data_IF_895790685679
#
_entry.id   IF_895790685679
#
_cell.length_a   1.000
_cell.length_b   1.000
_cell.length_c   1.000
_cell.angle_alpha   90.00
_cell.angle_beta   90.00
_cell.angle_gamma   90.00
#
_symmetry.space_group_name_H-M   'P 1'
#
loop_
_entity.id
_entity.type
_entity.pdbx_description
1 polymer ?
#
# COMPACT_ATOMS: atom_id res chain seq x y z
N UNK A 1 -8.97 -7.40 11.43
CA UNK A 1 -9.05 -6.67 12.42
C UNK A 1 -7.55 -6.01 12.75
N UNK A 2 -7.70 -5.01 13.75
CA UNK A 2 -6.56 -4.11 13.65
C UNK A 2 -6.01 -4.28 15.01
N UNK A 3 -4.32 -3.87 15.29
CA UNK A 3 -3.29 -4.06 16.44
C UNK A 3 -1.99 -3.36 16.08
N UNK A 4 -1.87 -2.62 17.07
CA UNK A 4 -0.50 -1.82 17.30
C UNK A 4 0.75 -2.16 17.17
N UNK A 5 1.78 -2.12 16.97
CA UNK A 5 2.78 -2.40 17.71
C UNK A 5 3.94 -1.18 18.13
N UNK A 6 3.90 -0.31 17.53
CA UNK A 6 4.94 0.97 17.93
C UNK A 6 3.27 2.19 16.92
N UNK A 7 4.24 3.34 17.82
CA UNK A 7 3.66 4.69 16.98
C UNK A 7 5.16 5.59 17.29
N UNK A 8 4.82 6.41 16.06
CA UNK A 8 6.37 7.18 16.00
C UNK A 8 6.98 6.75 14.70
N UNK A 9 7.32 7.91 14.10
CA UNK A 9 8.36 7.74 12.48
C UNK A 9 9.13 8.56 12.41
N UNK A 10 10.61 7.99 12.16
CA UNK A 10 12.05 9.03 12.12
C UNK A 10 12.12 9.73 11.13
N UNK A 11 11.04 9.65 10.02
CA UNK A 11 11.25 10.45 9.13
C UNK A 11 10.61 11.95 9.30
N UNK A 12 10.58 12.77 8.67
CA UNK A 12 10.60 14.08 8.67
C UNK A 12 9.94 14.65 7.76
N UNK A 13 8.80 13.80 6.77
CA UNK A 13 8.10 14.54 5.76
C UNK A 13 7.74 15.42 6.13
N UNK A 14 7.38 16.86 5.02
CA UNK A 14 6.63 18.33 4.57
C UNK A 14 5.84 18.17 5.25
N UNK A 15 4.60 16.78 4.93
CA UNK A 15 3.34 16.91 4.67
C UNK A 15 2.59 15.97 5.95
N UNK A 16 3.07 15.52 6.28
CA UNK A 16 2.87 14.01 7.41
C UNK A 16 3.07 14.49 8.65
N UNK A 17 1.87 14.58 9.71
CA UNK A 17 1.64 14.77 10.72
C UNK A 17 1.68 13.96 12.08
N UNK A 18 2.24 12.87 11.65
CA UNK A 18 2.72 11.99 12.57
C UNK A 18 3.55 11.95 13.34
N UNK A 19 4.73 12.81 12.93
CA UNK A 19 5.66 13.67 13.97
C UNK A 19 5.38 14.07 15.15
N UNK A 20 4.23 15.11 14.55
CA UNK A 20 3.38 16.03 15.84
C UNK A 20 2.62 15.03 16.66
N UNK A 21 1.93 13.84 16.44
CA UNK A 21 1.49 13.42 16.94
C UNK A 21 1.75 12.37 17.69
N UNK A 22 3.05 11.71 17.02
CA UNK A 22 3.55 10.36 17.65
C UNK A 22 5.04 10.36 18.14
N UNK A 23 5.61 12.08 17.37
CA UNK A 23 7.07 12.06 17.29
C UNK A 23 8.33 10.79 16.82
N UNK A 24 9.56 11.34 17.02
CA UNK A 24 10.60 10.38 15.81
C UNK A 24 11.07 9.54 16.49
N UNK A 25 10.97 9.18 17.69
CA UNK A 25 11.21 7.75 18.25
C UNK A 25 10.45 7.05 18.30
N UNK A 26 10.42 5.93 17.35
CA UNK A 26 9.24 4.86 17.26
C UNK A 26 9.44 4.11 19.01
N UNK A 27 8.27 4.44 19.90
CA UNK A 27 7.47 3.76 21.14
C UNK A 27 7.38 2.65 20.54
N UNK A 28 7.41 1.33 20.85
CA UNK A 28 6.94 -0.09 20.86
C UNK A 28 7.00 -0.90 21.83
N UNK A 29 5.31 -1.87 21.94
CA UNK A 29 5.13 -2.99 22.69
C UNK A 29 6.73 -3.87 22.94
N UNK A 30 5.81 -4.39 23.98
CA UNK A 30 7.17 -5.48 24.11
C UNK A 30 6.89 -6.90 23.13
N UNK A 31 7.63 -8.16 23.82
CA UNK A 31 7.00 -9.15 22.80
C UNK A 31 5.72 -9.74 23.32
N UNK A 32 5.57 -9.49 24.88
CA UNK A 32 4.81 -10.20 25.47
C UNK A 32 2.99 -9.61 24.80
N UNK A 33 3.49 -8.28 25.49
CA UNK A 33 2.08 -7.53 24.66
C UNK A 33 1.66 -7.63 23.66
N UNK A 34 2.87 -7.59 22.71
CA UNK A 34 2.18 -8.01 21.42
C UNK A 34 1.42 -9.30 21.38
N UNK A 35 2.31 -10.41 21.45
CA UNK A 35 1.50 -11.58 21.42
C UNK A 35 0.17 -12.46 22.29
N UNK A 36 0.30 -11.36 23.61
CA UNK A 36 -1.14 -11.72 24.37
C UNK A 36 -2.32 -11.26 23.76
N UNK A 37 -2.13 -9.44 22.94
CA UNK A 37 -3.31 -9.21 22.19
C UNK A 37 -3.66 -10.34 20.66
N UNK A 38 -2.66 -11.03 20.56
CA UNK A 38 -2.49 -11.49 19.05
C UNK A 38 -2.77 -13.18 19.50
N UNK A 39 -2.94 -13.19 20.72
CA UNK A 39 -3.61 -14.43 21.57
C UNK A 39 -5.38 -14.13 21.98
N UNK A 40 -5.36 -12.96 22.74
CA UNK A 40 -7.00 -12.10 22.70
C UNK A 40 -7.82 -12.84 21.15
N UNK A 41 -7.26 -12.19 20.57
CA UNK A 41 -7.79 -12.28 18.85
C UNK A 41 -8.20 -13.69 18.46
N UNK A 42 -6.85 -14.51 18.61
CA UNK A 42 -7.09 -15.92 18.12
C UNK A 42 -8.22 -17.18 18.90
N UNK A 43 -8.25 -16.97 20.42
CA UNK A 43 -9.10 -17.18 21.34
C UNK A 43 -10.24 -16.43 20.93
N UNK A 44 -11.13 -15.40 20.72
CA UNK A 44 -12.05 -14.89 20.31
C UNK A 44 -12.75 -15.49 18.43
N UNK A 45 -11.96 -16.35 18.14
CA UNK A 45 -11.81 -17.18 16.97
C UNK A 45 -11.46 -16.59 15.55
N UNK A 46 -10.99 -15.35 15.68
CA UNK A 46 -10.55 -15.24 14.96
C UNK A 46 -9.58 -15.50 13.73
N UNK A 47 -9.66 -15.48 12.29
CA UNK A 47 -8.68 -16.37 11.39
C UNK A 47 -8.37 -15.60 9.99
N UNK A 48 -8.93 -14.39 10.22
CA UNK A 48 -8.69 -13.54 8.71
C UNK A 48 -7.07 -12.74 8.78
N UNK A 49 -6.99 -11.82 8.00
CA UNK A 49 -5.88 -10.93 8.25
C UNK A 49 -5.98 -10.05 9.23
N UNK A 50 -4.78 -9.51 9.84
CA UNK A 50 -4.54 -8.86 10.81
C UNK A 50 -3.90 -7.72 10.49
N UNK A 51 -3.86 -6.39 10.24
CA UNK A 51 -3.59 -5.27 10.20
C UNK A 51 -3.03 -4.67 11.25
N UNK A 52 -1.73 -4.75 11.22
CA UNK A 52 -0.97 -3.81 12.20
C UNK A 52 -0.42 -2.46 11.81
N UNK A 53 -1.45 -1.47 12.56
CA UNK A 53 -1.63 -0.22 11.92
C UNK A 53 -0.34 0.98 12.36
N UNK A 54 0.73 0.48 12.34
CA UNK A 54 2.09 1.24 12.40
C UNK A 54 2.21 2.16 11.75
N UNK A 55 2.84 3.49 12.09
CA UNK A 55 3.30 4.72 11.11
C UNK A 55 4.06 4.29 10.01
N UNK A 56 5.31 3.65 10.80
CA UNK A 56 6.07 3.03 9.91
C UNK A 56 6.60 1.22 11.20
N UNK A 57 6.25 0.41 10.72
CA UNK A 57 6.35 -0.96 11.33
C UNK A 57 7.67 -0.98 11.47
N UNK A 58 8.67 -0.96 10.66
CA UNK A 58 10.42 -1.05 10.32
C UNK A 58 10.91 0.30 11.11
N UNK A 59 10.11 1.33 12.00
CA UNK A 59 10.93 2.20 12.09
C UNK A 59 12.24 2.01 13.54
N UNK A 60 11.89 0.29 14.18
CA UNK A 60 13.17 0.20 15.38
C UNK A 60 13.43 -1.27 14.46
N UNK A 61 14.14 -1.23 13.26
CA UNK A 61 14.60 -2.15 12.81
C UNK A 61 15.39 -3.33 13.75
N UNK A 62 16.23 -3.24 14.76
CA UNK A 62 17.09 -3.84 15.56
C UNK A 62 15.95 -4.69 16.15
N UNK A 63 15.25 -4.31 16.94
CA UNK A 63 14.24 -4.85 17.93
C UNK A 63 13.56 -5.64 17.02
N UNK A 64 13.01 -5.46 15.67
CA UNK A 64 12.15 -6.11 14.84
C UNK A 64 12.98 -7.39 14.42
N UNK A 65 14.29 -7.78 14.11
CA UNK A 65 14.74 -8.65 13.70
C UNK A 65 15.35 -9.89 15.63
N UNK A 66 15.80 -9.19 16.29
CA UNK A 66 16.49 -9.57 17.31
C UNK A 66 15.16 -10.04 18.19
N UNK A 67 14.02 -9.52 18.15
CA UNK A 67 13.28 -9.95 19.64
C UNK A 67 11.59 -10.33 18.46
N UNK A 68 11.16 -9.25 18.08
CA UNK A 68 9.55 -9.15 17.72
C UNK A 68 9.48 -10.28 16.64
N UNK A 69 9.95 -10.33 15.35
CA UNK A 69 9.16 -11.00 14.54
C UNK A 69 9.99 -12.65 14.42
N UNK A 70 11.22 -12.81 15.66
CA UNK A 70 11.45 -13.49 16.12
C UNK A 70 10.12 -14.73 17.14
N UNK A 71 9.45 -14.12 17.76
CA UNK A 71 8.55 -14.08 18.50
C UNK A 71 7.25 -14.62 18.13
N UNK A 72 6.80 -13.45 16.81
CA UNK A 72 5.68 -13.78 15.97
C UNK A 72 5.89 -15.09 15.01
N UNK A 73 7.07 -15.31 14.49
CA UNK A 73 7.37 -16.57 13.66
C UNK A 73 7.29 -18.05 14.95
N UNK A 74 7.41 -18.11 15.82
CA UNK A 74 7.26 -18.99 16.72
C UNK A 74 5.86 -18.72 16.97
N UNK A 75 4.95 -18.05 17.62
CA UNK A 75 3.87 -17.77 17.71
C UNK A 75 2.84 -18.42 16.26
N UNK A 76 3.13 -18.36 15.82
CA UNK A 76 2.40 -18.52 13.93
C UNK A 76 2.58 -19.83 13.98
N UNK A 77 4.01 -20.51 14.07
CA UNK A 77 4.17 -22.18 14.47
C UNK A 77 3.20 -22.80 14.77
N UNK A 78 2.99 -22.13 16.44
CA UNK A 78 2.13 -22.89 17.64
C UNK A 78 1.05 -23.12 17.35
N UNK A 79 0.71 -21.52 16.73
CA UNK A 79 -0.93 -21.45 16.35
C UNK A 79 -1.20 -21.95 15.10
N UNK A 80 -0.59 -22.96 14.44
CA UNK A 80 -0.78 -23.36 12.87
C UNK A 80 -1.40 -22.49 11.70
N UNK A 81 -0.49 -21.04 11.83
CA UNK A 81 -0.29 -20.33 11.06
C UNK A 81 -2.19 -19.40 10.39
N UNK A 82 -2.43 -18.92 12.06
CA UNK A 82 -4.16 -18.29 11.87
C UNK A 82 -4.12 -16.96 10.94
N UNK A 83 -3.15 -16.52 11.19
CA UNK A 83 -3.33 -14.98 10.13
C UNK A 83 -2.69 -14.33 9.36
N UNK A 84 -2.86 -13.80 8.26
CA UNK A 84 -1.76 -12.90 7.60
C UNK A 84 -1.62 -11.65 7.90
N UNK A 85 -0.75 -11.52 8.46
CA UNK A 85 -0.44 -9.87 8.44
C UNK A 85 -0.05 -9.02 7.45
N UNK A 86 -0.25 -7.70 7.45
CA UNK A 86 -0.07 -6.32 6.58
C UNK A 86 0.05 -5.41 7.68
N UNK A 87 1.13 -4.31 7.05
CA UNK A 87 1.57 -3.16 7.59
C UNK A 87 1.84 -2.30 6.86
N UNK A 88 2.15 -1.10 7.52
CA UNK A 88 2.52 0.27 6.46
C UNK A 88 4.11 0.22 6.53
N UNK A 89 5.15 0.12 5.70
CA UNK A 89 6.59 0.34 6.06
C UNK A 89 7.12 1.46 4.91
N UNK A 90 8.32 1.93 5.42
CA UNK A 90 9.16 2.59 4.28
C UNK A 90 9.77 1.91 2.84
N UNK A 91 10.26 2.42 2.17
CA UNK A 91 10.84 1.85 0.93
C UNK A 91 12.36 1.25 1.17
N UNK A 92 13.04 1.68 2.02
CA UNK A 92 14.12 1.48 3.06
C UNK A 92 13.91 -0.45 3.40
N UNK A 93 12.96 -0.50 3.56
CA UNK A 93 12.69 -2.16 3.28
C UNK A 93 13.76 -2.99 2.65
N UNK A 94 13.44 -2.49 1.29
CA UNK A 94 13.86 -2.77 0.51
C UNK A 94 15.48 -2.96 0.53
N UNK A 95 16.21 -2.27 1.47
CA UNK A 95 17.75 -2.25 1.59
C UNK A 95 17.68 -3.54 2.61
N UNK A 96 17.16 -4.20 3.48
CA UNK A 96 17.90 -5.46 4.28
C UNK A 96 16.66 -6.43 4.18
N UNK A 97 17.63 -7.33 3.40
CA UNK A 97 16.99 -8.72 2.92
C UNK A 97 16.80 -9.84 4.21
N UNK A 98 17.44 -9.69 5.09
CA UNK A 98 16.92 -10.51 6.23
C UNK A 98 15.47 -9.50 7.04
N UNK A 99 15.53 -8.37 7.24
CA UNK A 99 14.47 -8.32 7.57
C UNK A 99 13.07 -8.49 7.03
N UNK A 100 13.23 -8.67 5.88
CA UNK A 100 11.71 -8.75 4.66
C UNK A 100 11.78 -10.58 5.09
N UNK A 101 12.70 -11.26 4.73
CA UNK A 101 12.93 -12.36 5.11
C UNK A 101 11.95 -12.85 6.50
N UNK A 102 12.53 -12.40 7.61
CA UNK A 102 11.78 -12.28 9.08
C UNK A 102 10.17 -11.97 9.02
N UNK A 103 9.93 -11.02 7.83
CA UNK A 103 8.69 -10.70 8.36
C UNK A 103 7.77 -11.72 7.13
N UNK A 104 8.41 -12.39 6.44
CA UNK A 104 8.10 -12.92 5.28
C UNK A 104 7.59 -14.27 6.12
N UNK A 105 8.48 -14.85 6.99
CA UNK A 105 8.45 -15.94 7.60
C UNK A 105 7.24 -15.47 8.82
N UNK A 106 7.37 -14.46 9.45
CA UNK A 106 6.11 -13.81 10.49
C UNK A 106 4.88 -13.76 10.38
N UNK A 107 4.22 -13.93 8.66
CA UNK A 107 3.56 -13.83 8.15
C UNK A 107 2.64 -12.64 7.05
N UNK A 108 4.12 -12.08 7.11
CA UNK A 108 3.34 -10.59 6.23
C UNK A 108 3.61 -11.04 4.57
N UNK A 109 2.23 -10.49 4.09
CA UNK A 109 1.91 -10.90 2.74
C UNK A 109 2.09 -9.85 1.75
N UNK A 110 1.58 -8.73 2.87
CA UNK A 110 1.13 -7.35 2.07
C UNK A 110 1.98 -6.43 3.34
N UNK A 111 2.57 -5.25 2.20
CA UNK A 111 3.02 -3.91 2.84
C UNK A 111 2.78 -2.94 1.86
N UNK A 112 2.10 -1.73 2.62
CA UNK A 112 1.71 -0.33 1.86
C UNK A 112 2.94 0.31 2.54
N UNK A 113 3.55 0.85 1.25
CA UNK A 113 4.78 1.83 0.82
C UNK A 113 4.31 3.13 0.53
N UNK A 114 4.45 3.85 1.37
CA UNK A 114 4.52 5.99 0.59
C UNK A 114 5.59 5.84 -0.20
N UNK A 115 5.48 5.73 -1.80
CA UNK A 115 6.25 6.12 -2.77
C UNK A 115 6.15 7.67 -2.97
N UNK A 116 5.05 8.13 -2.84
CA UNK A 116 4.70 9.48 -3.28
C UNK A 116 4.29 10.14 -4.29
N UNK A 117 5.90 10.19 -4.82
CA UNK A 117 5.95 10.83 -6.22
C UNK A 117 7.20 9.71 -6.88
N UNK A 118 7.50 9.83 -8.06
CA UNK A 118 8.30 9.42 -8.65
C UNK A 118 9.31 10.59 -9.05
N UNK A 119 9.28 11.53 -8.91
CA UNK A 119 9.68 13.20 -9.89
C UNK A 119 10.31 13.31 -8.30
N UNK A 120 11.96 13.52 -8.37
CA UNK A 120 13.22 13.67 -7.76
C UNK A 120 13.07 14.69 -6.93
N UNK A 121 12.84 15.89 -7.52
CA UNK A 121 12.32 17.36 -6.88
C UNK A 121 11.79 17.54 -6.26
N UNK A 122 10.00 16.92 -6.44
CA UNK A 122 8.87 16.79 -5.14
C UNK A 122 9.51 16.14 -4.09
N UNK A 123 10.71 14.68 -3.89
CA UNK A 123 10.63 14.51 -2.82
C UNK A 123 11.75 14.87 -2.21
N UNK A 124 12.45 15.71 -2.55
CA UNK A 124 13.30 17.13 -2.43
C UNK A 124 12.56 17.58 -1.75
N UNK A 125 11.52 18.50 -2.08
CA UNK A 125 10.32 19.38 -1.62
C UNK A 125 9.96 19.24 -0.01
N UNK A 126 9.05 17.36 -0.39
CA UNK A 126 8.59 17.21 1.03
C UNK A 126 9.69 16.58 1.80
N UNK A 127 10.79 16.45 1.83
CA UNK A 127 11.68 16.19 3.05
C UNK A 127 11.45 14.74 2.73
N UNK A 128 11.19 13.44 1.83
CA UNK A 128 10.61 12.12 1.95
C UNK A 128 12.30 11.05 1.49
N UNK A 129 13.27 11.79 2.48
CA UNK A 129 14.69 11.23 2.06
C UNK A 129 15.26 9.66 1.74
N UNK A 130 14.44 9.35 2.63
CA UNK A 130 13.98 7.14 2.38
C UNK A 130 13.74 6.79 1.39
N UNK A 131 13.39 8.04 0.33
CA UNK A 131 12.76 7.74 -1.47
C UNK A 131 13.88 8.27 -2.34
N UNK A 132 14.73 8.78 -1.51
CA UNK A 132 15.67 9.74 -2.38
C UNK A 132 16.69 8.83 -2.99
N UNK A 133 17.49 9.18 -4.16
CA UNK A 133 18.70 8.73 -4.71
C UNK A 133 18.43 7.18 -4.83
N UNK A 134 17.38 6.61 -5.28
CA UNK A 134 16.98 4.97 -5.47
C UNK A 134 16.44 4.38 -6.87
N UNK A 135 16.69 3.68 -7.37
CA UNK A 135 15.62 3.06 -8.01
C UNK A 135 14.48 2.23 -7.52
N UNK A 136 13.22 3.52 -7.40
CA UNK A 136 11.83 3.04 -6.29
C UNK A 136 10.92 1.71 -7.14
N UNK A 137 11.51 1.63 -8.55
CA UNK A 137 10.71 0.64 -8.94
C UNK A 137 11.71 -1.18 -9.22
N UNK A 138 12.82 -0.74 -8.94
CA UNK A 138 13.72 -1.96 -8.32
C UNK A 138 13.28 -2.66 -6.85
N UNK A 139 13.42 -1.23 -6.14
CA UNK A 139 12.53 -1.59 -4.52
C UNK A 139 11.45 -2.00 -4.56
N UNK A 140 10.71 -1.99 -5.17
CA UNK A 140 9.36 -2.61 -4.87
C UNK A 140 9.42 -3.86 -5.68
N UNK A 141 9.81 -4.00 -7.04
CA UNK A 141 10.26 -5.55 -7.04
C UNK A 141 11.19 -6.31 -6.30
N UNK A 142 12.32 -5.88 -5.98
CA UNK A 142 12.91 -6.56 -4.54
C UNK A 142 11.82 -7.39 -3.79
N UNK A 143 10.89 -6.13 -2.94
CA UNK A 143 10.00 -6.31 -2.55
C UNK A 143 8.78 -7.69 -2.71
N UNK A 144 8.01 -7.73 -3.90
CA UNK A 144 7.59 -8.45 -4.52
C UNK A 144 8.19 -10.37 -4.84
N UNK A 145 9.91 -10.01 -4.89
CA UNK A 145 10.21 -11.03 -5.31
C UNK A 145 10.84 -11.95 -4.31
N UNK A 146 10.44 -11.35 -2.64
CA UNK A 146 10.65 -11.96 -1.63
C UNK A 146 9.36 -12.32 -0.90
N UNK A 147 8.34 -12.07 -1.82
CA UNK A 147 6.95 -12.60 -1.10
C UNK A 147 5.97 -11.99 -0.82
N UNK A 148 6.09 -10.49 -1.46
CA UNK A 148 5.38 -9.33 -0.45
C UNK A 148 4.54 -8.95 -1.50
N UNK A 149 3.38 -8.46 -1.39
CA UNK A 149 2.80 -7.82 -1.88
C UNK A 149 3.17 -6.07 -1.77
N UNK A 150 3.14 -5.27 -2.32
CA UNK A 150 3.15 -3.78 -2.25
C UNK A 150 2.20 -3.00 -2.62
N UNK A 151 1.24 -2.18 -2.00
CA UNK A 151 0.43 -1.22 -2.21
C UNK A 151 0.76 -0.04 -2.11
N UNK A 152 0.77 0.71 -2.81
CA UNK A 152 1.40 2.23 -2.82
C UNK A 152 0.84 3.17 -2.52
N UNK A 153 1.14 4.03 -1.74
CA UNK A 153 0.89 5.50 -1.62
C UNK A 153 1.57 6.51 -2.74
N UNK A 154 0.56 7.41 -3.28
CA UNK A 154 0.94 8.06 -4.33
C UNK A 154 0.05 9.48 -4.06
N UNK A 155 0.78 10.71 -4.48
CA UNK A 155 0.59 12.45 -3.84
C UNK A 155 1.13 12.78 -5.26
N UNK A 156 0.21 13.79 -6.12
CA UNK A 156 0.13 15.09 -6.83
C UNK A 156 -0.13 16.30 -6.46
N UNK A 157 0.69 17.23 -6.70
CA UNK A 157 0.34 18.63 -6.33
C UNK A 157 1.54 19.21 -5.68
N UNK A 158 2.27 18.80 -5.54
CA UNK A 158 3.77 19.21 -4.55
C UNK A 158 4.22 20.57 -5.90
N UNK A 159 4.69 21.49 -5.29
CA UNK A 159 4.95 22.59 -5.73
C UNK A 159 6.06 22.53 -7.50
N UNK A 160 7.28 21.47 -7.10
CA UNK A 160 8.05 20.87 -7.96
C UNK A 160 7.61 19.85 -8.85
N UNK A 161 6.62 19.42 -8.92
CA UNK A 161 5.57 18.50 -9.92
C UNK A 161 5.62 19.24 -11.32
N UNK A 162 6.11 18.40 -12.31
CA UNK A 162 6.03 19.20 -13.74
C UNK A 162 5.15 18.41 -14.15
N UNK A 163 4.44 19.37 -15.38
CA UNK A 163 3.34 18.97 -16.41
C UNK A 163 3.10 17.61 -16.23
N UNK A 164 4.50 16.58 -16.44
CA UNK A 164 4.24 15.35 -17.13
C UNK A 164 4.35 14.70 -16.00
N UNK A 165 3.95 14.85 -14.45
CA UNK A 165 3.84 13.95 -13.72
C UNK A 165 2.46 13.42 -13.85
N UNK A 166 1.56 13.35 -14.13
CA UNK A 166 0.47 12.84 -14.08
C UNK A 166 0.89 10.83 -15.29
N UNK A 167 1.42 11.14 -16.03
CA UNK A 167 1.82 10.69 -16.96
C UNK A 167 2.94 9.55 -16.03
N UNK A 168 4.12 10.54 -15.87
CA UNK A 168 5.25 10.11 -15.08
C UNK A 168 4.52 9.06 -14.12
N UNK A 169 3.61 9.14 -12.89
CA UNK A 169 2.86 8.40 -11.83
C UNK A 169 1.80 7.53 -12.84
N UNK A 170 1.34 7.48 -14.03
CA UNK A 170 0.88 6.23 -14.53
C UNK A 170 1.86 5.11 -15.19
N UNK A 171 2.87 5.56 -15.09
CA UNK A 171 3.87 4.90 -15.88
C UNK A 171 4.71 3.89 -14.88
N UNK A 172 5.05 4.51 -13.99
CA UNK A 172 5.86 4.38 -12.78
C UNK A 172 5.31 3.35 -11.85
N UNK A 173 3.66 3.32 -11.94
CA UNK A 173 2.77 2.40 -11.22
C UNK A 173 2.10 1.10 -12.17
N UNK A 174 2.18 1.54 -13.47
CA UNK A 174 2.15 0.21 -14.23
C UNK A 174 3.67 -0.58 -14.23
N UNK A 175 4.49 0.18 -14.55
CA UNK A 175 6.18 -0.87 -14.12
C UNK A 175 6.34 -1.13 -13.12
N UNK A 176 6.29 -0.50 -12.12
CA UNK A 176 6.23 -1.24 -10.95
C UNK A 176 5.68 -2.63 -10.60
N UNK A 177 4.31 -2.40 -11.10
CA UNK A 177 3.68 -3.74 -10.50
C UNK A 177 2.89 -3.38 -9.31
N UNK A 178 2.75 -2.09 -8.40
CA UNK A 178 1.68 -1.83 -8.08
C UNK A 178 0.19 -1.92 -8.10
N UNK A 179 -0.52 -3.22 -7.73
CA UNK A 179 -1.56 -3.62 -8.33
C UNK A 179 -2.59 -2.48 -7.47
N UNK A 180 -2.52 -2.31 -6.15
CA UNK A 180 -3.47 -1.28 -5.23
C UNK A 180 -2.49 0.34 -5.22
N UNK A 181 -3.09 0.87 -5.81
CA UNK A 181 -2.54 2.02 -5.69
C UNK A 181 -3.23 3.20 -5.22
N UNK A 182 -2.63 4.20 -3.96
CA UNK A 182 -3.81 5.41 -3.76
C UNK A 182 -3.10 6.39 -3.85
N UNK A 183 -3.95 7.00 -4.98
CA UNK A 183 -3.07 8.49 -5.11
C UNK A 183 -4.10 9.40 -4.81
N UNK A 184 -3.60 10.32 -3.75
CA UNK A 184 -4.41 11.52 -3.45
C UNK A 184 -3.91 12.79 -4.03
N UNK A 185 -4.75 14.05 -3.57
CA UNK A 185 -4.18 15.41 -4.02
C UNK A 185 -3.40 15.63 -2.68
N UNK A 186 -2.37 16.17 -2.99
CA UNK A 186 -1.38 17.21 -1.86
C UNK A 186 -2.58 18.13 -1.17
N UNK A 187 -2.24 17.76 0.57
CA UNK A 187 -3.14 18.70 1.38
C UNK A 187 -1.93 18.80 2.59
N UNK A 188 -1.97 19.91 3.09
CA UNK A 188 -1.55 20.52 4.36
C UNK A 188 -2.47 20.23 5.69
N UNK A 189 -2.39 19.11 6.34
CA UNK A 189 -2.76 18.87 7.88
C UNK A 189 -2.13 19.68 8.76
N UNK A 190 -3.18 20.56 9.63
CA UNK A 190 -3.11 21.58 10.38
C UNK A 190 -1.60 20.71 11.03
N UNK A 191 -0.69 21.87 11.31
CA UNK A 191 0.17 22.23 12.12
C UNK A 191 1.61 21.34 11.72
N UNK A 192 1.67 20.77 10.30
CA UNK A 192 2.54 20.45 9.63
C UNK A 192 3.32 21.09 9.14
N UNK A 193 4.60 20.93 8.34
CA UNK A 193 5.81 21.57 8.11
C UNK A 193 4.96 22.54 6.54
N UNK A 194 4.45 21.70 5.80
CA UNK A 194 3.67 22.34 5.14
C UNK A 194 2.66 22.90 5.19
N UNK A 195 1.88 22.97 6.19
CA UNK A 195 0.87 24.03 6.75
C UNK A 195 1.37 25.24 7.23
N UNK A 196 2.68 25.06 7.69
CA UNK A 196 3.39 26.04 8.13
C UNK A 196 3.89 27.22 7.32
N UNK A 197 4.80 26.66 5.82
CA UNK A 197 5.25 26.94 4.64
C UNK A 197 4.05 27.53 3.91
N UNK A 198 2.59 27.03 3.44
CA UNK A 198 2.27 27.39 3.17
C UNK A 198 1.41 28.76 3.25
N UNK A 199 0.94 28.66 4.95
CA UNK A 199 0.73 29.35 5.58
C UNK A 199 1.52 31.10 5.78
N UNK A 200 2.56 30.81 6.04
CA UNK A 200 3.92 32.41 5.38
C UNK A 200 3.69 32.81 4.19
N UNK A 201 3.30 31.66 2.94
CA UNK A 201 3.30 31.96 1.78
C UNK A 201 1.80 32.40 1.76
N UNK A 202 0.56 32.79 2.13
CA UNK A 202 -0.67 33.30 2.15
C UNK A 202 -1.56 32.37 1.23
N UNK A 203 -0.92 30.99 1.07
CA UNK A 203 -1.66 30.19 -0.21
C UNK A 203 -2.57 29.33 0.82
N UNK A 204 -2.81 29.03 2.48
CA UNK A 204 -3.72 28.44 2.97
C UNK A 204 -5.18 28.86 2.82
N UNK A 205 -6.19 27.55 2.15
CA UNK A 205 -7.74 28.21 2.22
C UNK A 205 -8.17 27.38 3.32
N UNK A 206 -9.43 27.73 4.12
CA UNK A 206 -9.77 27.13 5.00
C UNK A 206 -10.86 25.62 4.55
N UNK A 207 -10.90 25.00 5.39
CA UNK A 207 -11.59 23.87 4.80
C UNK A 207 -10.93 22.42 4.64
N UNK A 208 -10.12 21.96 5.57
CA UNK A 208 -9.86 20.09 5.25
C UNK A 208 -10.47 19.57 5.51
N UNK A 209 -11.38 18.52 4.90
CA UNK A 209 -11.93 17.56 4.99
C UNK A 209 -11.32 16.46 5.69
N UNK A 210 -10.32 16.00 5.22
CA UNK A 210 -9.34 14.92 5.81
C UNK A 210 -9.47 13.58 4.78
N UNK A 211 -10.92 13.72 3.88
CA UNK A 211 -11.48 12.98 2.58
C UNK A 211 -10.34 13.02 2.05
N UNK A 212 -9.74 11.54 1.58
CA UNK A 212 -8.46 11.68 0.38
C UNK A 212 -9.21 11.19 -0.86
N UNK A 213 -10.48 11.26 -1.00
CA UNK A 213 -11.40 10.90 -2.24
C UNK A 213 -12.27 12.11 -2.62
N UNK A 214 -11.93 12.90 -2.31
CA UNK A 214 -12.41 14.48 -2.42
C UNK A 214 -11.79 15.17 -3.30
N UNK A 215 -12.04 15.90 -3.69
CA UNK A 215 -11.26 16.58 -4.99
C UNK A 215 -11.01 18.00 -4.05
N UNK A 216 -10.97 17.92 -2.63
CA UNK A 216 -10.59 18.83 -1.76
C UNK A 216 -9.39 19.34 -1.42
N UNK A 217 -8.92 20.71 -1.97
CA UNK A 217 -7.83 21.22 -1.51
C UNK A 217 -7.68 22.30 -0.31
N UNK A 218 -6.89 22.15 0.13
CA UNK A 218 -6.69 23.26 1.27
C UNK A 218 -5.94 24.13 1.31
N UNK A 219 -5.29 24.24 0.41
CA UNK A 219 -4.25 25.33 -0.06
C UNK A 219 -4.53 25.68 -1.23
N UNK A 220 -3.57 26.95 -2.21
CA UNK A 220 -3.88 27.11 -3.63
C UNK A 220 -2.44 26.72 -3.78
N UNK A 221 -2.49 25.44 -4.91
CA UNK A 221 -1.17 24.96 -5.67
C UNK A 221 -0.60 25.69 -6.48
N UNK A 222 0.93 25.58 -6.91
CA UNK A 222 1.27 26.79 -8.38
C UNK A 222 0.87 26.02 -9.68
N UNK A 223 0.65 24.83 -9.44
CA UNK A 223 0.11 24.13 -10.96
C UNK A 223 -1.17 24.51 -10.21
N UNK A 224 -1.57 25.05 -12.17
CA UNK A 224 -3.23 25.20 -12.61
C UNK A 224 -4.13 24.34 -11.57
N UNK A 225 -5.38 24.41 -10.42
CA UNK A 225 -6.21 23.98 -10.73
C UNK A 225 -6.74 23.12 -11.12
N UNK A 226 -7.57 23.55 -12.27
CA UNK A 226 -8.40 22.84 -13.27
C UNK A 226 -7.39 21.49 -13.49
N UNK A 227 -6.29 21.74 -14.46
CA UNK A 227 -4.69 21.11 -14.57
C UNK A 227 -5.16 19.53 -13.79
N UNK A 228 -3.90 20.53 -12.29
CA UNK A 228 -4.13 18.82 -11.12
C UNK A 228 -5.19 17.97 -11.35
N UNK A 229 -6.58 18.53 -10.99
CA UNK A 229 -7.45 17.59 -10.53
C UNK A 229 -7.94 17.29 -11.90
N UNK A 230 -7.93 17.38 -13.08
CA UNK A 230 -7.86 16.63 -14.13
C UNK A 230 -7.07 15.73 -14.44
N UNK A 231 -5.53 15.68 -14.13
CA UNK A 231 -4.82 15.20 -13.92
C UNK A 231 -4.68 14.21 -13.18
N UNK A 232 -5.13 14.45 -11.55
CA UNK A 232 -5.82 13.60 -11.16
C UNK A 232 -6.60 12.51 -10.92
N UNK A 233 -7.48 12.99 -11.84
CA UNK A 233 -8.41 12.25 -12.63
C UNK A 233 -8.15 10.86 -13.41
N UNK A 234 -7.12 11.95 -14.70
CA UNK A 234 -6.70 10.91 -15.50
C UNK A 234 -5.64 9.78 -15.05
N UNK A 235 -4.99 10.26 -13.70
CA UNK A 235 -4.59 8.94 -13.64
C UNK A 235 -5.68 7.64 -13.09
N UNK A 236 -6.62 8.26 -12.10
CA UNK A 236 -7.24 6.85 -11.44
C UNK A 236 -8.42 6.40 -12.76
N UNK A 237 -8.76 7.61 -13.54
CA UNK A 237 -9.23 6.09 -14.43
C UNK A 237 -8.54 5.54 -15.78
N UNK A 238 -7.33 6.37 -15.68
CA UNK A 238 -6.21 5.01 -16.58
C UNK A 238 -5.82 3.94 -16.00
N UNK A 239 -5.28 3.93 -14.54
CA UNK A 239 -4.49 3.03 -13.86
C UNK A 239 -5.95 1.89 -13.22
N UNK A 240 -6.82 2.09 -12.97
CA UNK A 240 -8.02 1.24 -12.60
C UNK A 240 -8.77 0.43 -13.91
N UNK A 241 -8.72 1.67 -14.79
CA UNK A 241 -9.42 0.85 -16.47
C UNK A 241 -9.06 -0.39 -16.53
N UNK A 242 -9.53 -1.29 -17.13
CA UNK A 242 -9.90 -3.13 -17.46
C UNK A 242 -8.28 -2.88 -17.59
N UNK A 243 -7.92 -2.48 -18.94
CA UNK A 243 -6.47 -2.91 -19.89
C UNK A 243 -5.73 -2.85 -18.59
N UNK A 244 -5.62 -1.86 -18.41
CA UNK A 244 -4.02 -1.26 -17.51
C UNK A 244 -4.34 -1.93 -16.29
N UNK A 245 -5.37 -2.10 -15.58
CA UNK A 245 -5.63 -2.87 -14.39
C UNK A 245 -4.73 -4.01 -14.42
N UNK A 246 -5.56 -5.14 -15.73
CA UNK A 246 -5.44 -6.69 -15.64
C UNK A 246 -3.73 -6.36 -16.50
N UNK A 247 -2.76 -5.51 -16.96
CA UNK A 247 -1.78 -5.32 -17.85
C UNK A 247 -0.84 -5.28 -16.02
N UNK A 248 -1.08 -4.45 -15.46
CA UNK A 248 -0.57 -4.18 -14.04
C UNK A 248 -0.21 -5.15 -13.42
N UNK A 249 -1.70 -6.68 -13.03
CA UNK A 249 -1.53 -7.52 -12.55
C UNK A 249 -0.49 -8.29 -13.12
N UNK A 250 -0.39 -8.51 -14.17
CA UNK A 250 0.49 -9.45 -14.97
C UNK A 250 1.68 -9.09 -14.78
N UNK A 251 2.07 -7.68 -14.54
CA UNK A 251 3.51 -7.12 -13.98
C UNK A 251 3.82 -7.61 -12.79
N UNK A 252 3.07 -7.38 -12.13
CA UNK A 252 3.24 -8.12 -10.34
C UNK A 252 3.36 -9.38 -10.33
N UNK A 253 2.86 -10.15 -10.77
CA UNK A 253 2.66 -11.71 -10.98
C UNK A 253 3.61 -12.50 -11.68
N UNK A 254 4.14 -11.30 -12.38
CA UNK A 254 5.68 -11.83 -13.25
C UNK A 254 6.79 -12.13 -11.83
N UNK A 255 6.87 -11.02 -11.00
CA UNK A 255 8.03 -10.85 -9.89
C UNK A 255 7.41 -11.32 -9.20
N UNK A 256 6.61 -11.40 -8.33
CA UNK A 256 5.48 -12.07 -7.37
C UNK A 256 6.50 -13.24 -7.22
N UNK A 257 7.14 -13.57 -5.96
CA UNK A 257 7.53 -15.41 -5.59
C UNK A 257 6.83 -15.52 -4.27
N UNK A 258 5.47 -16.23 -4.40
CA UNK A 258 4.81 -16.39 -3.59
C UNK A 258 5.15 -17.32 -2.31
N UNK A 259 5.39 -17.12 -1.26
CA UNK A 259 5.90 -17.84 0.25
C UNK A 259 5.50 -19.17 0.36
N UNK A 260 6.64 -19.88 0.30
CA UNK A 260 6.47 -21.87 0.44
C UNK A 260 5.64 -21.60 1.94
N UNK A 261 4.47 -21.17 2.43
CA UNK A 261 3.39 -21.02 3.76
C UNK A 261 2.63 -21.99 3.53
N UNK A 262 2.33 -22.74 3.93
CA UNK A 262 0.93 -23.74 4.05
C UNK A 262 0.03 -23.19 4.62
N UNK A 263 -1.25 -22.99 3.23
CA UNK A 263 -1.85 -22.18 3.18
C UNK A 263 -3.04 -22.56 4.43
N UNK A 264 -3.71 -21.25 5.17
CA UNK A 264 -4.39 -21.65 6.47
C UNK A 264 -6.16 -22.44 5.55
N UNK A 265 -6.83 -23.17 6.36
CA UNK A 265 -8.04 -23.54 5.61
C UNK A 265 -9.20 -22.86 4.49
N UNK A 266 -9.38 -23.31 3.62
CA UNK A 266 -10.15 -22.49 2.68
C UNK A 266 -11.10 -22.07 3.50
N UNK A 267 -11.91 -20.84 3.53
CA UNK A 267 -13.21 -20.45 4.30
C UNK A 267 -14.40 -20.61 3.31
N UNK A 268 -15.44 -20.43 3.55
CA UNK A 268 -16.80 -20.50 2.97
C UNK A 268 -16.79 -19.25 2.81
N UNK A 269 -16.66 -18.22 2.87
CA UNK A 269 -16.47 -17.12 2.42
C UNK A 269 -15.36 -16.65 1.15
N UNK A 270 -14.83 -17.33 0.88
CA UNK A 270 -13.30 -17.39 0.04
C UNK A 270 -13.83 -17.91 -1.21
N UNK A 271 -14.71 -19.44 -0.96
CA UNK A 271 -15.72 -19.66 -2.25
C UNK A 271 -16.59 -18.91 -2.70
N UNK A 272 -17.17 -18.20 -1.93
CA UNK A 272 -18.37 -17.31 -2.69
C UNK A 272 -17.73 -16.24 -3.05
N UNK A 273 -16.45 -15.38 -2.60
CA UNK A 273 -16.08 -14.24 -3.29
C UNK A 273 -15.37 -15.03 -4.46
N UNK A 274 -15.05 -15.99 -5.15
CA UNK A 274 -14.63 -16.29 -5.73
C UNK A 274 -15.23 -16.80 -6.94
N UNK A 275 -16.25 -17.41 -6.61
CA UNK A 275 -17.70 -17.80 -7.51
C UNK A 275 -18.51 -16.20 -8.26
N UNK A 276 -18.31 -15.27 -7.04
CA UNK A 276 -18.50 -14.28 -7.16
C UNK A 276 -17.93 -13.27 -8.60
N UNK A 277 -16.36 -13.59 -8.29
CA UNK A 277 -15.54 -13.53 -9.68
C UNK A 277 -16.20 -13.85 -10.59
N UNK A 278 -16.39 -14.66 -10.70
CA UNK A 278 -16.56 -15.60 -11.96
C UNK A 278 -17.09 -14.53 -12.59
N UNK A 279 -18.33 -14.58 -11.70
CA UNK A 279 -20.02 -14.05 -12.61
C UNK A 279 -19.62 -12.59 -12.60
N UNK A 280 -19.14 -11.04 -11.81
CA UNK A 280 -19.18 -9.85 -12.22
C UNK A 280 -17.77 -9.93 -12.55
N UNK A 281 -17.35 -10.39 -13.10
CA UNK A 281 -15.18 -9.99 -13.43
C UNK A 281 -15.54 -10.97 -15.17
N UNK A 282 -15.53 -12.62 -15.38
CA UNK A 282 -15.92 -13.19 -16.64
C UNK A 282 -17.00 -13.12 -16.78
N UNK A 283 -17.90 -13.26 -16.48
CA UNK A 283 -19.27 -12.79 -17.23
C UNK A 283 -19.55 -11.35 -17.59
N UNK A 284 -19.92 -10.68 -16.94
CA UNK A 284 -20.51 -9.32 -16.67
C UNK A 284 -19.31 -8.31 -17.04
N UNK A 285 -18.35 -8.50 -16.42
CA UNK A 285 -17.19 -7.51 -16.62
C UNK A 285 -16.61 -7.05 -18.08
N UNK A 286 -16.27 -5.50 -18.20
CA UNK A 286 -15.68 -5.18 -19.06
C UNK A 286 -14.63 -5.66 -19.43
N UNK A 287 -14.07 -6.24 -18.73
CA UNK A 287 -12.51 -6.84 -18.85
C UNK A 287 -11.94 -8.25 -18.72
N UNK A 288 -13.74 -8.50 -19.10
CA UNK A 288 -13.92 -10.39 -19.05
C UNK A 288 -12.52 -11.24 -19.86
N UNK A 289 -12.24 -10.58 -21.48
CA UNK A 289 -10.98 -11.47 -22.05
C UNK A 289 -9.95 -11.35 -21.25
N UNK A 290 -9.33 -10.53 -20.84
CA UNK A 290 -7.84 -10.58 -19.82
C UNK A 290 -8.19 -10.93 -18.70
N UNK A 291 -9.53 -10.84 -18.17
CA UNK A 291 -9.85 -11.96 -16.52
C UNK A 291 -9.58 -13.29 -17.30
N UNK A 292 -10.03 -13.81 -17.90
CA UNK A 292 -10.19 -15.10 -18.69
C UNK A 292 -8.64 -15.92 -19.03
N UNK A 293 -7.97 -14.92 -19.67
CA UNK A 293 -6.43 -14.71 -20.24
C UNK A 293 -6.04 -15.02 -18.97
N UNK A 294 -5.83 -14.16 -17.76
CA UNK A 294 -5.06 -14.74 -16.81
C UNK A 294 -5.93 -15.77 -15.99
N UNK A 295 -6.43 -16.01 -15.90
CA UNK A 295 -7.51 -17.03 -15.17
C UNK A 295 -6.77 -18.05 -15.50
N UNK A 296 -7.17 -18.49 -16.76
CA UNK A 296 -6.38 -19.85 -17.45
C UNK A 296 -4.86 -19.71 -17.33
N UNK A 297 -3.93 -18.81 -17.76
CA UNK A 297 -2.47 -19.00 -17.15
C UNK A 297 -2.15 -19.49 -15.95
N UNK A 298 -2.58 -18.63 -14.94
CA UNK A 298 -2.04 -18.60 -13.58
C UNK A 298 -2.70 -20.12 -13.07
N UNK A 299 -4.04 -20.70 -13.27
CA UNK A 299 -4.87 -21.30 -13.26
C UNK A 299 -3.72 -22.89 -13.14
N UNK A 300 -3.07 -22.62 -14.41
CA UNK A 300 -2.32 -24.27 -15.32
C UNK A 300 -0.62 -23.84 -14.66
N UNK A 301 -0.15 -22.96 -14.46
CA UNK A 301 0.83 -22.28 -14.50
C UNK A 301 2.06 -22.62 -12.67
N UNK A 302 0.54 -21.54 -12.41
CA UNK A 302 0.71 -21.42 -10.43
C UNK A 302 -0.17 -21.08 -10.03
N UNK A 303 -0.90 -22.25 -9.06
CA UNK A 303 -1.51 -22.28 -8.57
C UNK A 303 -1.73 -21.15 -7.16
N UNK A 304 -0.79 -21.53 -6.62
CA UNK A 304 -0.12 -20.14 -5.52
C UNK A 304 -0.60 -18.55 -5.94
N UNK A 305 0.01 -17.96 -7.56
CA UNK A 305 -0.11 -17.20 -8.09
C UNK A 305 -1.34 -16.87 -8.12
N UNK A 306 -2.58 -17.93 -8.29
CA UNK A 306 -3.88 -18.06 -9.18
C UNK A 306 -4.82 -17.66 -8.44
N UNK A 307 -4.42 -17.60 -6.52
CA UNK A 307 -5.55 -17.33 -5.08
C UNK A 307 -5.02 -15.77 -5.15
N UNK A 308 -3.70 -15.29 -5.82
CA UNK A 308 -3.01 -14.06 -5.23
C UNK A 308 -3.88 -13.20 -6.58
N UNK A 309 -3.94 -13.72 -7.86
CA UNK A 309 -5.08 -13.19 -9.15
C UNK A 309 -6.32 -13.03 -8.95
N UNK A 310 -6.80 -14.16 -8.09
CA UNK A 310 -8.35 -14.10 -7.61
C UNK A 310 -8.35 -12.38 -6.75
N UNK A 311 -7.82 -12.63 -5.87
CA UNK A 311 -7.73 -11.51 -4.29
C UNK A 311 -7.62 -10.25 -5.55
N UNK A 312 -6.56 -9.80 -6.03
CA UNK A 312 -6.31 -8.73 -6.73
C UNK A 312 -8.03 -8.76 -8.07
N UNK A 313 -8.54 -9.55 -8.39
CA UNK A 313 -8.95 -9.08 -9.72
C UNK A 313 -10.67 -8.22 -8.36
N UNK A 314 -10.87 -8.82 -7.37
CA UNK A 314 -12.07 -8.56 -6.61
C UNK A 314 -11.96 -7.33 -6.13
N UNK A 315 -10.13 -6.76 -5.73
CA UNK A 315 -9.80 -5.83 -5.37
C UNK A 315 -10.50 -4.40 -6.58
N UNK A 316 -9.32 -5.04 -7.87
CA UNK A 316 -10.00 -4.37 -8.58
C UNK A 316 -11.35 -3.77 -9.45
N UNK A 317 -12.30 -5.05 -8.89
CA UNK A 317 -13.74 -4.55 -9.09
C UNK A 317 -14.68 -3.70 -7.76
N UNK A 318 -13.70 -3.72 -7.01
CA UNK A 318 -13.44 -2.54 -5.64
C UNK A 318 -13.59 -1.37 -5.77
N UNK A 319 -12.07 -1.10 -6.56
CA UNK A 319 -11.90 0.06 -6.95
C UNK A 319 -12.61 0.91 -8.48
N UNK A 320 -13.18 -0.11 -9.23
CA UNK A 320 -13.99 0.08 -10.45
C UNK A 320 -14.95 0.88 -9.74
N UNK A 321 -15.52 0.22 -9.13
CA UNK A 321 -16.84 0.78 -8.72
C UNK A 321 -16.77 1.99 -7.66
N UNK A 322 -16.45 2.34 -6.85
CA UNK A 322 -15.74 3.46 -5.77
C UNK A 322 -15.32 4.55 -7.36
N UNK A 323 -14.98 4.42 -8.22
CA UNK A 323 -14.36 5.38 -9.44
C UNK A 323 -15.93 6.00 -10.16
N UNK A 324 -16.49 4.79 -10.14
CA UNK A 324 -17.92 4.58 -10.83
C UNK A 324 -18.64 5.78 -10.34
N UNK A 325 -18.77 6.08 -8.72
CA UNK A 325 -20.03 6.13 -7.76
C UNK A 325 -19.05 7.70 -7.42
N UNK A 326 -18.16 8.03 -7.23
CA UNK A 326 -17.27 9.04 -7.33
C UNK A 326 -16.98 10.20 -7.82
N UNK A 327 -16.59 9.19 -9.29
CA UNK A 327 -15.96 10.51 -10.27
C UNK A 327 -16.83 10.42 -11.03
N UNK A 328 -18.05 10.68 -11.16
CA UNK A 328 -19.59 11.20 -12.38
C UNK A 328 -19.49 12.32 -11.35
#
# INVERSE_FOLDING_TARGET
>A
MNLQYSRGCPFDCEFCDIVLLNGHNPRTKSKIQLISEMDALYEQGWRGSLFIVDDNFIGNKKKLKTEILLALIEWRKSKKYPFALYTEASINLADDDELIKLMVAAGFDVVFVGIETPNASSLVECTKSQNQNRDLVASVKKLQQFGLEVQGGFIVGFDSDPDSIFQNQIDFIQKSGIVTAMVGLLNAPSGTKLHKRLKGEGRLLNGFTGNNTDFSLNFIPKMNRDKLTNGYKQILNTIYSPKHYYARIKTFLKEYKPPRVKAGKIQTYQIRAFLSSIWFLGIKGQGKRQYWQLFMQYLIQSPPKFVRFITLTVYGYHFQKVMVTNYK
#
